data_IF_550525880004
#
_entry.id   IF_550525880004
#
_cell.length_a   1.000
_cell.length_b   1.000
_cell.length_c   1.000
_cell.angle_alpha   90.00
_cell.angle_beta   90.00
_cell.angle_gamma   90.00
#
_symmetry.space_group_name_H-M   'P 1'
#
loop_
_entity.id
_entity.type
_entity.pdbx_description
1 polymer ?
#
# COMPACT_ATOMS: atom_id res chain seq x y z
N UNK A 1 -9.62 -26.84 3.08
CA UNK A 1 -8.99 -27.26 4.64
C UNK A 1 -10.21 -28.12 5.29
N UNK A 2 -9.78 -29.02 5.60
CA UNK A 2 -10.51 -30.27 5.84
C UNK A 2 -10.12 -30.07 7.43
N UNK A 3 -10.58 -29.47 8.50
CA UNK A 3 -9.87 -29.05 10.01
C UNK A 3 -9.93 -30.66 10.59
N UNK A 4 -11.27 -31.89 10.19
CA UNK A 4 -11.30 -32.72 10.77
C UNK A 4 -10.46 -34.05 10.21
N UNK A 5 -9.77 -33.90 9.06
CA UNK A 5 -8.85 -34.44 8.32
C UNK A 5 -6.93 -34.01 8.24
N UNK A 6 -6.92 -33.10 9.55
CA UNK A 6 -5.73 -32.43 9.58
C UNK A 6 -4.90 -32.11 7.98
N UNK A 7 -5.88 -31.92 6.96
CA UNK A 7 -5.55 -31.91 6.07
C UNK A 7 -5.63 -30.51 5.12
N UNK A 8 -5.05 -30.47 3.56
CA UNK A 8 -5.26 -29.09 2.54
C UNK A 8 -4.98 -29.79 1.33
N UNK A 9 -6.10 -28.96 0.60
CA UNK A 9 -5.75 -29.74 -0.48
C UNK A 9 -5.47 -28.43 -1.30
N UNK A 10 -4.49 -28.41 -1.98
CA UNK A 10 -3.73 -27.36 -2.88
C UNK A 10 -4.22 -27.49 -4.47
N UNK A 11 -5.52 -26.59 -4.82
CA UNK A 11 -5.08 -26.79 -6.21
C UNK A 11 -4.54 -25.76 -7.30
N UNK A 12 -3.63 -26.48 -8.33
CA UNK A 12 -2.99 -25.30 -9.26
C UNK A 12 -3.82 -24.47 -9.81
N UNK A 13 -3.67 -23.29 -9.90
CA UNK A 13 -3.78 -21.73 -10.23
C UNK A 13 -4.13 -21.79 -11.30
N UNK A 14 -3.66 -22.68 -12.84
CA UNK A 14 -3.60 -22.67 -13.59
C UNK A 14 -4.94 -23.54 -14.36
N UNK A 15 -4.94 -24.90 -13.82
CA UNK A 15 -5.26 -25.77 -14.54
C UNK A 15 -6.80 -25.94 -13.53
N UNK A 16 -6.57 -25.88 -12.11
CA UNK A 16 -7.43 -26.65 -11.20
C UNK A 16 -7.42 -27.80 -10.83
N UNK A 17 -6.80 -28.69 -12.25
CA UNK A 17 -7.18 -30.20 -12.56
C UNK A 17 -6.09 -30.61 -11.70
N UNK A 18 -5.34 -30.14 -11.23
CA UNK A 18 -4.38 -30.70 -10.46
C UNK A 18 -4.22 -30.21 -9.11
N UNK A 19 -4.52 -31.44 -8.10
CA UNK A 19 -4.53 -31.32 -6.51
C UNK A 19 -3.54 -31.80 -5.96
N UNK A 20 -2.91 -31.64 -5.31
CA UNK A 20 -2.08 -31.76 -4.07
C UNK A 20 -2.14 -31.94 -3.05
N UNK A 21 -2.18 -33.17 -2.12
CA UNK A 21 -2.77 -33.16 -0.80
C UNK A 21 -2.04 -33.00 0.01
N UNK A 22 -1.98 -31.90 1.16
CA UNK A 22 -0.92 -31.67 2.19
C UNK A 22 -1.26 -32.32 3.65
N UNK A 23 -0.75 -32.15 4.65
CA UNK A 23 -0.94 -32.58 5.98
C UNK A 23 -0.97 -31.23 6.21
N UNK A 24 -2.09 -30.38 7.07
CA UNK A 24 -1.98 -29.35 7.61
C UNK A 24 -0.65 -28.67 8.50
N UNK A 25 -0.32 -29.68 8.93
CA UNK A 25 1.13 -29.36 9.17
C UNK A 25 2.14 -28.91 8.61
N UNK A 26 2.16 -29.93 7.47
CA UNK A 26 3.82 -29.75 6.34
C UNK A 26 3.47 -28.45 5.73
N UNK A 27 1.93 -28.22 5.51
CA UNK A 27 1.63 -26.82 4.58
C UNK A 27 2.10 -25.86 5.32
N UNK A 28 1.45 -25.65 6.45
CA UNK A 28 1.96 -24.42 7.86
C UNK A 28 3.74 -24.20 7.77
N UNK A 29 3.76 -25.50 7.84
CA UNK A 29 5.81 -25.47 7.87
C UNK A 29 5.74 -24.60 6.24
N UNK A 30 5.81 -25.42 5.28
CA UNK A 30 6.17 -24.28 3.87
C UNK A 30 5.72 -23.03 4.00
N UNK A 31 4.71 -22.50 4.42
CA UNK A 31 4.17 -21.14 4.32
C UNK A 31 5.01 -20.51 5.27
N UNK A 32 5.39 -20.90 6.62
CA UNK A 32 6.22 -20.53 7.40
C UNK A 32 7.82 -20.25 6.85
N UNK A 33 8.53 -21.11 6.32
CA UNK A 33 9.77 -21.26 5.52
C UNK A 33 9.31 -20.48 4.33
N UNK A 34 8.73 -20.27 3.35
CA UNK A 34 8.39 -19.04 2.57
C UNK A 34 8.33 -17.37 3.03
N UNK A 35 7.78 -17.18 4.48
CA UNK A 35 7.71 -16.11 4.79
C UNK A 35 8.54 -15.78 6.06
N UNK A 36 9.74 -16.97 5.90
CA UNK A 36 11.32 -16.81 6.51
C UNK A 36 12.13 -16.42 5.95
N UNK A 37 12.05 -17.05 4.85
CA UNK A 37 13.11 -16.42 3.60
C UNK A 37 13.65 -15.62 3.25
N UNK A 38 14.94 -15.08 3.80
CA UNK A 38 15.92 -13.71 3.19
C UNK A 38 15.36 -13.30 2.34
N UNK A 39 15.33 -11.84 2.16
CA UNK A 39 15.21 -10.95 0.89
C UNK A 39 15.97 -11.44 -0.45
N UNK A 40 17.43 -11.84 -0.15
CA UNK A 40 18.72 -12.32 -1.22
C UNK A 40 18.18 -13.45 -1.70
N UNK A 41 17.84 -14.28 -0.97
CA UNK A 41 17.48 -15.84 -0.78
C UNK A 41 16.33 -16.04 -1.95
N UNK A 42 15.45 -15.06 -1.88
CA UNK A 42 13.65 -15.53 -3.06
C UNK A 42 14.20 -15.10 -4.65
N UNK A 43 14.54 -16.24 -5.51
CA UNK A 43 14.82 -16.30 -6.28
C UNK A 43 13.48 -16.55 -7.56
N UNK A 44 13.30 -15.76 -8.81
CA UNK A 44 12.34 -16.56 -9.27
C UNK A 44 13.05 -15.95 -11.23
N UNK A 45 12.63 -17.69 -12.05
CA UNK A 45 13.23 -17.20 -13.18
C UNK A 45 12.30 -16.17 -14.05
N UNK A 46 12.90 -14.74 -14.31
CA UNK A 46 12.68 -13.96 -15.15
C UNK A 46 12.57 -13.87 -16.09
N UNK A 47 11.22 -14.42 -16.66
CA UNK A 47 10.73 -14.49 -18.08
C UNK A 47 9.92 -12.90 -18.75
N UNK A 48 10.28 -12.26 -19.24
CA UNK A 48 9.14 -11.17 -19.84
C UNK A 48 9.26 -10.72 -21.34
N UNK A 49 8.32 -11.27 -22.23
CA UNK A 49 8.01 -10.88 -23.21
C UNK A 49 7.86 -9.16 -23.42
N UNK A 50 8.33 -8.37 -22.84
CA UNK A 50 8.38 -7.06 -22.81
C UNK A 50 9.74 -6.68 -23.81
N UNK A 51 9.35 -6.27 -24.47
CA UNK A 51 9.98 -5.30 -26.09
C UNK A 51 10.58 -3.91 -25.36
N UNK A 52 11.62 -4.09 -24.61
CA UNK A 52 12.78 -2.65 -23.95
C UNK A 52 13.18 -2.18 -25.05
N UNK A 53 12.63 -1.67 -25.66
CA UNK A 53 13.90 -1.11 -26.76
C UNK A 53 13.66 0.56 -26.13
N UNK A 54 14.82 1.00 -25.92
CA UNK A 54 15.52 2.26 -25.00
C UNK A 54 14.95 3.67 -26.63
N UNK A 55 14.85 3.32 -27.58
CA UNK A 55 14.47 3.96 -29.12
C UNK A 55 12.62 4.07 -28.50
N UNK A 56 12.21 3.40 -27.97
CA UNK A 56 10.37 4.45 -27.65
C UNK A 56 10.29 5.85 -27.89
N UNK A 57 9.32 5.81 -28.22
CA UNK A 57 8.87 7.50 -28.84
C UNK A 57 8.69 7.74 -26.87
N UNK A 58 8.05 7.29 -26.35
CA UNK A 58 7.73 7.64 -24.93
C UNK A 58 8.68 7.97 -24.41
N UNK A 59 9.45 7.33 -24.36
CA UNK A 59 11.23 7.71 -23.33
C UNK A 59 11.52 8.65 -23.95
N UNK A 60 11.94 9.01 -25.24
CA UNK A 60 11.91 10.49 -25.97
C UNK A 60 11.28 10.99 -25.99
N UNK A 61 9.87 11.20 -25.74
CA UNK A 61 8.99 12.01 -25.17
C UNK A 61 9.29 12.76 -23.31
N UNK A 62 9.29 12.01 -22.64
CA UNK A 62 9.16 12.20 -21.30
C UNK A 62 11.08 12.90 -20.96
N UNK A 63 11.86 12.45 -21.84
CA UNK A 63 13.29 13.13 -21.45
C UNK A 63 13.34 14.35 -22.31
N UNK A 64 12.16 14.54 -23.32
CA UNK A 64 12.28 16.00 -23.96
C UNK A 64 11.55 16.82 -23.17
N UNK A 65 10.73 16.42 -22.15
CA UNK A 65 9.64 16.76 -21.46
C UNK A 65 10.79 17.44 -20.19
N UNK A 66 11.17 16.44 -19.47
CA UNK A 66 11.89 16.77 -18.23
C UNK A 66 13.35 17.41 -18.22
N UNK A 67 13.43 17.86 -19.63
CA UNK A 67 14.98 18.34 -20.05
C UNK A 67 14.92 20.27 -20.00
N UNK A 68 13.35 20.28 -20.58
CA UNK A 68 12.71 21.70 -21.26
C UNK A 68 12.15 22.33 -19.68
N UNK A 69 11.30 21.50 -19.23
CA UNK A 69 10.83 22.07 -18.02
C UNK A 69 11.29 22.17 -16.59
N UNK A 70 11.09 22.93 -15.90
CA UNK A 70 11.65 22.56 -14.42
C UNK A 70 10.18 22.76 -13.26
N UNK A 71 9.54 23.40 -14.19
CA UNK A 71 8.16 23.52 -13.05
C UNK A 71 7.56 22.23 -12.75
N UNK A 72 7.34 21.51 -11.75
CA UNK A 72 6.41 20.31 -11.66
C UNK A 72 5.36 20.25 -12.05
N UNK A 73 4.24 21.22 -12.28
CA UNK A 73 3.16 21.30 -12.52
C UNK A 73 3.44 21.50 -14.25
N UNK A 74 4.03 22.58 -15.17
CA UNK A 74 4.20 22.09 -16.24
C UNK A 74 4.98 20.94 -17.06
N UNK A 75 5.30 20.11 -16.40
CA UNK A 75 6.18 19.03 -16.74
C UNK A 75 4.88 17.88 -16.46
N UNK A 76 4.13 17.90 -15.84
CA UNK A 76 2.71 16.44 -15.91
C UNK A 76 2.02 17.12 -16.87
N UNK A 77 1.51 18.57 -17.09
CA UNK A 77 1.12 19.16 -18.51
C UNK A 77 1.47 18.63 -20.04
N UNK A 78 2.86 18.62 -19.77
CA UNK A 78 3.33 18.19 -20.76
C UNK A 78 3.38 17.10 -21.16
N UNK A 79 3.59 16.32 -19.95
CA UNK A 79 3.46 14.25 -19.86
C UNK A 79 2.79 14.11 -20.75
N UNK A 80 1.28 14.87 -20.25
CA UNK A 80 -0.24 14.24 -20.61
C UNK A 80 -0.41 14.36 -21.93
N UNK A 81 0.23 15.41 -22.88
CA UNK A 81 0.39 15.63 -24.17
C UNK A 81 0.44 14.29 -24.79
N UNK A 82 1.28 13.44 -24.19
CA UNK A 82 1.28 12.39 -24.92
C UNK A 82 0.20 11.16 -24.75
N UNK A 83 -0.14 10.69 -26.04
CA UNK A 83 -1.66 10.24 -26.42
C UNK A 83 -1.34 8.76 -25.75
N UNK A 84 -0.26 8.23 -25.64
CA UNK A 84 0.08 6.83 -24.63
C UNK A 84 0.09 7.22 -23.05
N UNK A 85 0.67 7.79 -22.60
CA UNK A 85 0.94 8.20 -21.66
C UNK A 85 -0.86 8.89 -20.98
N UNK A 86 -1.65 9.29 -21.91
CA UNK A 86 -2.70 9.78 -21.27
C UNK A 86 -3.66 8.52 -21.24
N UNK A 87 -3.41 8.13 -22.08
CA UNK A 87 -4.70 6.89 -22.42
C UNK A 87 -4.43 6.01 -21.16
N UNK A 88 -2.81 5.72 -21.11
CA UNK A 88 -2.55 4.92 -19.96
C UNK A 88 -2.96 5.31 -18.68
N UNK A 89 -3.01 6.78 -18.72
CA UNK A 89 -3.43 7.40 -16.92
C UNK A 89 -5.18 7.47 -16.87
N UNK A 90 -6.09 7.01 -18.31
CA UNK A 90 -7.43 7.11 -18.14
C UNK A 90 -7.52 5.30 -17.78
N UNK A 91 -6.99 4.54 -18.16
CA UNK A 91 -7.39 2.86 -17.73
C UNK A 91 -6.99 2.61 -16.57
N UNK A 92 -5.92 2.63 -16.32
CA UNK A 92 -5.09 3.19 -14.45
C UNK A 92 -6.40 3.67 -13.77
N UNK A 93 -6.99 4.95 -14.06
CA UNK A 93 -7.83 5.26 -13.54
C UNK A 93 -9.51 4.56 -13.32
N UNK A 94 -9.79 4.43 -14.84
CA UNK A 94 -10.78 3.77 -15.21
C UNK A 94 -10.75 2.24 -14.03
N UNK A 95 -9.74 1.45 -14.09
CA UNK A 95 -9.52 -0.09 -13.23
C UNK A 95 -9.41 0.39 -11.83
N UNK A 96 -9.03 1.28 -11.04
CA UNK A 96 -7.97 1.41 -9.92
C UNK A 96 -9.82 2.09 -9.53
N UNK A 97 -10.74 2.73 -9.91
CA UNK A 97 -12.06 3.49 -9.96
C UNK A 97 -13.07 2.03 -9.49
N UNK A 98 -12.60 1.20 -10.62
CA UNK A 98 -13.80 0.15 -10.50
C UNK A 98 -13.59 -1.06 -9.21
N UNK A 99 -12.41 -0.94 -8.99
CA UNK A 99 -11.72 -1.48 -7.17
C UNK A 99 -11.71 -0.62 -6.64
N UNK A 100 -11.55 0.02 -6.47
CA UNK A 100 -12.55 0.94 -5.47
C UNK A 100 -13.60 1.07 -4.93
N UNK A 101 -14.60 0.89 -6.37
CA UNK A 101 -15.98 1.17 -6.04
C UNK A 101 -16.56 -0.51 -5.38
N UNK A 102 -16.19 -1.81 -6.28
CA UNK A 102 -16.47 -2.93 -5.62
C UNK A 102 -15.86 -3.42 -4.29
N UNK A 103 -14.90 -2.73 -3.73
CA UNK A 103 -14.41 -3.12 -2.48
C UNK A 103 -15.41 -2.09 -1.84
N UNK A 104 -15.75 -0.68 -2.26
CA UNK A 104 -17.03 -0.10 -1.21
C UNK A 104 -18.44 -0.56 -1.36
N UNK A 105 -18.88 -1.50 -1.99
CA UNK A 105 -19.96 -1.87 -2.65
C UNK A 105 -20.34 -3.38 -1.96
N UNK A 106 -19.34 -4.18 -1.90
CA UNK A 106 -19.44 -5.48 -1.43
C UNK A 106 -19.19 -5.52 0.30
N UNK A 107 -19.63 -4.32 1.03
CA UNK A 107 -19.39 -4.47 1.91
C UNK A 107 -20.93 -4.11 2.68
N UNK A 108 -21.36 -4.62 3.74
CA UNK A 108 -22.77 -4.19 4.42
C UNK A 108 -22.67 -2.98 5.03
N UNK A 109 -23.63 -2.27 4.71
CA UNK A 109 -24.07 -0.61 5.09
C UNK A 109 -23.93 -0.97 6.46
N UNK A 110 -23.17 -1.18 7.22
CA UNK A 110 -23.54 -0.86 8.92
C UNK A 110 -21.89 -0.87 9.43
N UNK A 111 -21.72 0.21 10.47
CA UNK A 111 -20.66 -0.08 11.29
C UNK A 111 -20.85 -1.42 12.32
N UNK A 112 -19.51 -1.72 13.22
CA UNK A 112 -19.37 -2.71 14.16
C UNK A 112 -20.06 -2.43 15.35
N UNK A 113 -20.92 -1.41 15.61
CA UNK A 113 -21.72 -1.64 16.58
C UNK A 113 -23.46 -1.37 15.87
N UNK A 114 -23.71 -0.70 14.85
CA UNK A 114 -25.39 -1.11 14.43
C UNK A 114 -25.00 -2.60 13.90
N UNK A 115 -24.54 -3.49 13.76
CA UNK A 115 -24.27 -4.73 13.15
C UNK A 115 -26.40 -5.58 13.49
N UNK A 116 -25.55 -5.29 14.89
CA UNK A 116 -27.14 -5.76 15.67
C UNK A 116 -28.24 -5.18 15.42
N UNK A 117 -28.42 -4.24 14.83
CA UNK A 117 -29.85 -3.56 14.69
C UNK A 117 -30.44 -4.41 13.58
N UNK A 118 -31.72 -4.17 13.77
CA UNK A 118 -32.42 -4.33 12.49
C UNK A 118 -32.67 -3.45 11.34
N UNK A 119 -32.68 -2.70 11.16
CA UNK A 119 -32.38 -1.69 9.92
C UNK A 119 -30.86 -2.17 8.71
N UNK A 120 -31.33 -2.05 7.98
CA UNK A 120 -30.33 -3.00 6.52
C UNK A 120 -28.90 -1.57 6.57
N UNK A 121 -28.96 -0.51 6.99
CA UNK A 121 -28.24 0.46 6.56
C UNK A 121 -28.03 1.36 8.01
N UNK A 122 -26.82 1.98 8.48
CA UNK A 122 -26.58 2.83 9.16
C UNK A 122 -25.97 4.07 8.67
N UNK A 123 -26.11 5.49 9.19
CA UNK A 123 -25.02 6.70 8.81
C UNK A 123 -23.77 6.66 9.45
N UNK A 124 -23.14 5.92 10.65
CA UNK A 124 -22.07 6.08 10.62
C UNK A 124 -21.04 5.37 9.52
N UNK A 125 -19.42 5.76 9.92
CA UNK A 125 -18.76 5.17 9.02
C UNK A 125 -18.37 3.77 8.78
N UNK A 126 -18.98 3.08 7.84
CA UNK A 126 -18.47 1.71 7.40
C UNK A 126 -17.20 1.21 6.98
N UNK A 127 -16.28 2.50 6.13
CA UNK A 127 -15.02 2.45 5.46
C UNK A 127 -14.63 3.20 5.85
N UNK A 128 -12.79 2.83 6.56
CA UNK A 128 -11.33 3.67 6.66
C UNK A 128 -10.71 3.89 6.14
N UNK A 129 -10.00 4.60 6.00
CA UNK A 129 -8.48 4.57 4.77
C UNK A 129 -7.55 4.34 6.23
N UNK A 130 -6.42 3.34 5.75
CA UNK A 130 -5.33 3.78 6.46
C UNK A 130 -4.50 5.17 5.97
N UNK A 131 -4.72 5.94 6.45
CA UNK A 131 -3.96 6.90 5.75
C UNK A 131 -3.08 7.99 6.26
N UNK A 132 -1.68 7.46 5.65
CA UNK A 132 0.00 8.33 5.64
C UNK A 132 -0.46 10.01 5.11
N UNK A 133 -1.39 10.35 4.18
CA UNK A 133 -1.18 11.29 3.56
C UNK A 133 -0.18 11.27 2.34
N UNK A 134 0.28 9.68 2.14
CA UNK A 134 1.15 9.35 0.77
C UNK A 134 -0.17 9.64 -0.64
N UNK A 135 0.72 9.81 -1.59
CA UNK A 135 -0.19 9.61 -2.94
C UNK A 135 -1.22 8.49 -3.05
N UNK A 136 -0.71 7.27 -2.36
CA UNK A 136 -1.71 5.56 -2.67
C UNK A 136 -2.76 5.80 -1.96
N UNK A 137 -3.09 6.21 -0.44
CA UNK A 137 -4.16 6.26 0.37
C UNK A 137 -4.85 7.48 0.00
N UNK A 138 -4.48 8.53 -0.38
CA UNK A 138 -5.31 10.18 -1.01
C UNK A 138 -6.13 9.85 -1.90
N UNK A 139 -5.21 8.78 -2.96
CA UNK A 139 -6.16 8.54 -4.11
C UNK A 139 -7.29 7.27 -3.94
N UNK A 140 -7.13 6.55 -3.17
CA UNK A 140 -8.22 5.39 -2.83
C UNK A 140 -8.97 6.62 -1.68
N UNK A 141 -9.02 7.22 -1.12
CA UNK A 141 -9.79 8.36 -0.27
C UNK A 141 -10.49 9.08 -1.29
N UNK A 142 -10.30 9.48 -2.22
CA UNK A 142 -10.62 10.17 -2.97
C UNK A 142 -11.69 9.47 -3.75
N UNK A 143 -11.03 8.27 -4.72
CA UNK A 143 -12.45 7.35 -5.40
C UNK A 143 -13.25 6.78 -4.56
N UNK A 144 -13.11 6.29 -3.18
CA UNK A 144 -13.93 6.30 -2.44
C UNK A 144 -15.55 7.39 -2.15
N UNK A 145 -14.98 8.02 -1.96
CA UNK A 145 -16.24 9.28 -1.97
C UNK A 145 -17.11 9.44 -2.89
N UNK A 146 -16.41 8.49 -4.34
CA UNK A 146 -18.00 8.87 -5.42
C UNK A 146 -18.97 7.70 -5.27
N UNK A 147 -18.24 6.51 -4.38
CA UNK A 147 -19.22 5.38 -3.99
C UNK A 147 -20.28 5.21 -2.89
N UNK A 148 -19.28 5.65 -1.91
CA UNK A 148 -19.60 5.65 -0.64
C UNK A 148 -21.18 6.47 -0.45
N UNK A 149 -22.52 5.90 0.19
CA UNK A 149 -23.36 6.80 0.65
C UNK A 149 -23.01 8.52 1.04
N UNK A 150 -23.52 9.85 0.47
CA UNK A 150 -22.92 10.87 1.10
C UNK A 150 -23.26 11.33 2.41
N UNK A 151 -24.14 10.59 2.92
CA UNK A 151 -24.09 10.65 4.15
C UNK A 151 -23.68 9.79 5.17
N UNK A 152 -22.67 8.97 5.33
CA UNK A 152 -21.58 7.88 5.77
C UNK A 152 -20.48 9.01 5.94
N UNK A 153 -19.97 9.01 7.00
CA UNK A 153 -18.50 10.13 6.59
C UNK A 153 -17.34 8.62 6.44
N UNK A 154 -16.11 9.20 5.99
CA UNK A 154 -14.83 8.32 5.65
C UNK A 154 -13.90 9.01 6.98
N UNK A 155 -13.79 8.03 7.48
CA UNK A 155 -12.38 8.05 8.51
C UNK A 155 -11.12 7.75 8.12
N UNK A 156 -9.89 8.76 8.23
CA UNK A 156 -9.28 8.64 7.67
C UNK A 156 -8.33 8.48 9.08
N UNK A 157 -7.47 7.41 9.01
CA UNK A 157 -7.26 6.80 10.22
C UNK A 157 -5.44 6.75 10.30
N UNK A 158 -5.04 7.89 11.20
CA UNK A 158 -3.58 7.97 10.80
C UNK A 158 -2.40 8.06 12.47
N UNK A 159 -1.55 7.01 12.42
CA UNK A 159 -1.08 6.51 13.41
C UNK A 159 0.35 7.52 13.37
N UNK A 160 0.86 8.07 14.79
CA UNK A 160 1.96 8.01 15.36
C UNK A 160 2.78 7.85 16.35
N UNK A 161 3.86 7.35 16.50
CA UNK A 161 4.50 6.81 17.85
C UNK A 161 5.41 7.84 18.43
N UNK A 162 5.70 7.55 19.69
CA UNK A 162 6.39 8.78 20.62
C UNK A 162 8.05 8.36 20.40
N UNK A 163 8.26 9.18 20.24
CA UNK A 163 9.91 8.70 20.46
C UNK A 163 10.89 9.31 22.03
N UNK A 164 11.35 8.52 22.47
CA UNK A 164 12.37 9.26 23.70
C UNK A 164 12.72 10.62 23.63
N UNK A 165 12.71 11.31 22.62
CA UNK A 165 13.57 12.48 22.41
C UNK A 165 12.65 13.71 21.87
N UNK A 166 11.45 13.47 22.01
CA UNK A 166 10.21 14.37 21.40
C UNK A 166 8.76 14.34 22.01
N UNK A 167 8.24 15.33 22.51
CA UNK A 167 7.11 15.36 23.16
C UNK A 167 5.73 14.98 22.25
N UNK A 168 5.64 15.51 21.05
CA UNK A 168 5.11 15.67 19.85
C UNK A 168 4.82 14.63 18.80
N UNK A 169 3.36 14.18 18.61
CA UNK A 169 2.92 13.57 17.45
C UNK A 169 3.13 14.49 16.09
N UNK A 170 3.39 15.49 15.96
CA UNK A 170 3.58 16.12 14.84
C UNK A 170 4.64 15.06 13.72
N UNK A 171 4.68 13.77 13.98
CA UNK A 171 5.51 13.22 13.11
C UNK A 171 5.40 13.12 11.10
N UNK A 172 6.09 13.25 10.64
CA UNK A 172 6.28 13.43 8.97
C UNK A 172 5.09 12.84 8.69
N UNK A 173 4.14 11.98 8.55
CA UNK A 173 3.16 11.44 7.94
C UNK A 173 1.95 12.16 9.00
N UNK A 174 1.96 12.01 9.85
CA UNK A 174 1.12 13.06 10.43
C UNK A 174 0.75 14.41 9.92
N UNK A 175 1.84 15.14 9.46
CA UNK A 175 1.40 16.19 8.98
C UNK A 175 1.12 16.27 7.49
N UNK A 176 2.07 15.39 6.90
CA UNK A 176 1.58 15.00 5.81
C UNK A 176 0.36 14.37 5.40
N UNK A 177 -0.33 13.54 6.17
CA UNK A 177 -1.79 13.12 6.57
C UNK A 177 -2.88 14.95 6.62
N UNK A 178 -2.35 15.63 7.17
CA UNK A 178 -3.40 16.66 7.34
C UNK A 178 -2.93 17.89 6.44
N UNK A 179 -2.13 17.87 5.22
CA UNK A 179 -1.81 18.59 4.06
C UNK A 179 -2.98 17.55 3.21
N UNK A 180 -2.71 16.76 2.96
CA UNK A 180 -3.68 15.55 2.11
C UNK A 180 -5.22 15.55 2.46
N UNK A 181 -5.35 16.13 4.02
CA UNK A 181 -6.93 15.84 4.29
C UNK A 181 -7.66 17.20 4.15
N UNK A 182 -6.67 18.76 4.35
CA UNK A 182 -7.15 19.87 3.65
C UNK A 182 -7.37 19.66 1.82
N UNK A 183 -6.56 19.37 1.23
CA UNK A 183 -6.79 18.78 -0.16
C UNK A 183 -8.01 17.76 -0.54
N UNK A 184 -7.95 17.09 0.55
CA UNK A 184 -9.63 16.00 0.20
C UNK A 184 -10.21 16.65 0.53
N UNK A 185 -11.11 17.87 1.57
CA UNK A 185 -11.52 18.59 1.62
C UNK A 185 -12.48 19.75 1.13
N UNK A 186 -11.01 20.68 0.29
CA UNK A 186 -10.69 21.03 -1.55
C UNK A 186 -11.75 20.77 -2.27
N UNK A 187 -11.11 19.25 -2.61
CA UNK A 187 -11.63 18.45 -3.91
C UNK A 187 -12.83 17.84 -4.04
N UNK A 188 -13.57 17.72 -2.54
CA UNK A 188 -14.51 16.92 -2.10
C UNK A 188 -15.37 17.50 -0.68
N UNK A 189 -15.40 19.07 -1.11
CA UNK A 189 -16.08 19.41 -0.14
C UNK A 189 -17.95 18.89 0.56
N UNK A 190 -18.46 18.15 -0.17
CA UNK A 190 -19.70 17.48 0.72
C UNK A 190 -19.22 16.47 1.23
N UNK A 191 -18.69 15.79 1.00
CA UNK A 191 -17.90 14.69 2.20
C UNK A 191 -17.56 15.41 3.65
N UNK A 192 -18.18 14.56 4.92
CA UNK A 192 -17.85 14.28 5.85
C UNK A 192 -16.83 13.67 6.05
N UNK A 193 -15.06 14.36 6.10
CA UNK A 193 -13.99 13.70 6.49
C UNK A 193 -13.94 13.33 7.81
N UNK A 194 -13.13 12.75 8.40
CA UNK A 194 -13.27 12.95 9.74
C UNK A 194 -11.60 12.05 9.78
N UNK A 195 -10.28 12.70 9.94
CA UNK A 195 -9.44 12.77 10.68
C UNK A 195 -8.63 12.03 11.81
N UNK A 196 -8.57 10.96 11.99
CA UNK A 196 -8.16 10.19 13.39
C UNK A 196 -6.71 10.33 13.72
N UNK A 197 -6.74 11.07 15.19
CA UNK A 197 -4.94 10.88 15.65
C UNK A 197 -5.28 9.96 16.54
N UNK A 198 -3.71 8.42 15.86
CA UNK A 198 -3.92 7.26 16.90
C UNK A 198 -2.59 7.95 17.43
N UNK A 199 -2.22 8.29 18.30
CA UNK A 199 -1.44 8.99 19.04
C UNK A 199 -0.40 7.64 20.00
N UNK A 200 0.37 6.77 20.22
CA UNK A 200 0.83 5.69 20.58
C UNK A 200 1.92 5.91 21.81
N UNK A 201 1.78 6.46 23.09
CA UNK A 201 3.17 5.77 23.82
C UNK A 201 3.97 4.91 23.66
N UNK A 202 5.23 5.05 23.84
CA UNK A 202 6.17 3.78 23.89
C UNK A 202 6.18 2.96 25.01
N UNK A 203 5.75 2.77 26.30
CA UNK A 203 4.75 1.99 26.96
C UNK A 203 4.14 1.05 26.40
N UNK A 204 3.38 2.02 26.12
CA UNK A 204 1.85 1.08 25.13
C UNK A 204 2.17 0.39 24.30
N UNK A 205 3.67 0.59 23.11
CA UNK A 205 3.94 -0.08 22.28
C UNK A 205 4.99 -1.14 22.68
N UNK A 206 5.65 -1.14 23.02
CA UNK A 206 6.26 -1.86 23.69
C UNK A 206 5.85 -3.18 24.35
N UNK A 207 4.59 -2.57 25.48
CA UNK A 207 3.57 -4.00 25.77
C UNK A 207 2.84 -4.41 25.20
N UNK A 208 2.02 -4.35 23.41
CA UNK A 208 1.83 -4.76 23.29
C UNK A 208 2.34 -5.60 22.03
N UNK A 209 3.44 -5.10 21.89
CA UNK A 209 4.79 -5.81 21.01
C UNK A 209 4.98 -6.99 21.50
N UNK A 210 5.26 -6.91 22.95
CA UNK A 210 5.67 -8.04 23.52
C UNK A 210 4.48 -9.10 23.83
N UNK A 211 3.48 -8.71 24.27
CA UNK A 211 2.00 -9.63 24.07
C UNK A 211 1.02 -10.24 23.03
N UNK A 212 1.06 -9.68 21.94
CA UNK A 212 -0.04 -9.43 21.09
C UNK A 212 1.01 -9.70 19.38
N UNK A 213 1.32 -8.57 19.09
CA UNK A 213 2.21 -8.04 18.00
C UNK A 213 3.32 -9.07 17.21
N UNK A 214 3.96 -9.57 18.42
CA UNK A 214 5.06 -10.23 18.02
C UNK A 214 4.00 -11.60 17.39
N UNK A 215 3.46 -12.29 17.85
CA UNK A 215 2.49 -13.73 17.41
C UNK A 215 2.11 -13.12 15.96
N UNK A 216 1.38 -12.16 15.63
CA UNK A 216 0.77 -11.75 14.81
C UNK A 216 1.93 -11.51 13.68
N UNK A 217 3.18 -10.92 13.94
CA UNK A 217 4.16 -11.26 13.11
C UNK A 217 4.94 -11.82 12.48
N UNK A 218 5.03 -12.84 13.19
CA UNK A 218 5.31 -14.18 13.14
C UNK A 218 5.17 -14.85 12.26
N UNK A 219 5.76 -15.66 11.19
CA UNK A 219 6.99 -16.35 11.43
C UNK A 219 8.28 -14.82 10.79
N UNK A 220 7.76 -14.12 10.57
CA UNK A 220 8.70 -12.96 10.51
C UNK A 220 9.32 -12.20 11.96
N UNK A 221 10.52 -12.08 11.72
CA UNK A 221 11.24 -11.97 13.36
C UNK A 221 12.16 -10.57 13.36
N UNK A 222 12.25 -10.02 12.56
CA UNK A 222 12.91 -8.83 12.01
C UNK A 222 12.47 -7.61 12.82
N UNK A 223 13.09 -6.69 12.97
CA UNK A 223 12.73 -5.17 13.36
C UNK A 223 11.75 -4.35 12.74
N UNK A 224 12.08 -4.79 11.16
CA UNK A 224 11.40 -4.05 10.23
C UNK A 224 9.89 -4.87 10.08
N UNK A 225 9.66 -5.50 10.25
CA UNK A 225 8.33 -6.64 10.04
C UNK A 225 7.99 -6.25 11.58
N UNK A 226 8.31 -6.59 12.66
CA UNK A 226 7.33 -5.65 13.98
C UNK A 226 7.08 -4.28 14.06
N UNK A 227 8.16 -3.17 13.08
CA UNK A 227 7.70 -1.79 13.48
C UNK A 227 6.65 -1.89 12.24
N UNK A 228 6.49 -1.97 11.32
CA UNK A 228 5.43 -2.48 10.34
C UNK A 228 4.26 -2.82 11.04
N UNK A 229 4.27 -4.05 11.12
CA UNK A 229 2.94 -4.92 11.97
C UNK A 229 2.57 -4.06 12.65
N UNK A 230 3.43 -3.34 14.02
CA UNK A 230 3.39 -2.37 14.95
C UNK A 230 2.33 -1.40 14.40
N UNK A 231 2.81 -0.50 13.32
CA UNK A 231 2.01 0.25 13.08
C UNK A 231 0.85 0.12 12.09
N UNK A 232 0.71 -0.74 11.49
CA UNK A 232 -0.58 -1.45 11.24
C UNK A 232 -1.99 -1.79 12.03
N UNK A 233 -1.15 -2.25 12.99
CA UNK A 233 -2.18 -3.20 14.26
C UNK A 233 -2.54 -1.83 15.11
N UNK A 234 -1.92 -0.43 15.58
CA UNK A 234 -2.29 0.73 16.24
C UNK A 234 -3.20 1.24 15.25
N UNK A 235 -3.01 1.90 13.71
CA UNK A 235 -3.72 2.02 12.65
C UNK A 235 -5.07 1.07 12.95
N UNK A 236 -5.43 0.01 12.70
CA UNK A 236 -6.84 -0.91 12.60
C UNK A 236 -7.18 -0.77 13.60
N UNK A 237 -6.89 -0.61 14.67
CA UNK A 237 -7.29 -0.43 16.29
C UNK A 237 -8.09 0.54 16.64
N UNK A 238 -7.37 1.94 16.01
CA UNK A 238 -7.79 2.95 16.38
C UNK A 238 -8.50 3.31 17.37
N UNK A 239 -8.55 2.30 18.70
CA UNK A 239 -8.99 3.12 20.16
C UNK A 239 -10.25 3.06 19.37
N UNK A 240 -11.48 3.78 20.27
CA UNK A 240 -12.77 4.19 20.30
C UNK A 240 -13.06 5.06 19.50
N UNK A 241 -11.94 5.60 18.72
CA UNK A 241 -12.04 6.66 17.57
C UNK A 241 -12.78 6.08 16.66
N UNK A 242 -13.14 4.92 16.31
CA UNK A 242 -13.25 4.19 14.46
C UNK A 242 -14.03 3.40 14.89
N UNK A 243 -15.42 3.02 14.30
CA UNK A 243 -15.88 1.64 14.78
C UNK A 243 -16.09 1.02 13.09
N UNK A 244 -15.47 1.52 12.21
CA UNK A 244 -15.91 0.77 10.51
C UNK A 244 -14.74 -0.35 10.88
N UNK A 245 -16.04 -1.28 9.20
CA UNK A 245 -14.96 -2.52 9.59
C UNK A 245 -14.32 -3.14 8.58
N UNK A 246 -14.25 -2.16 7.31
CA UNK A 246 -13.36 -2.49 6.48
C UNK A 246 -12.00 -1.21 6.06
N UNK A 247 -10.73 -1.76 5.99
CA UNK A 247 -9.90 -0.34 5.73
C UNK A 247 -9.52 -0.95 4.65
N UNK A 248 -9.19 0.15 3.68
CA UNK A 248 -8.93 0.40 2.12
C UNK A 248 -6.87 1.14 2.69
N UNK A 249 -6.36 0.17 2.12
CA UNK A 249 -4.97 0.47 2.00
C UNK A 249 -4.36 0.47 0.46
N UNK A 250 -3.51 1.31 0.45
CA UNK A 250 -2.38 1.54 -0.24
C UNK A 250 -1.19 0.51 -0.88
N UNK A 251 -1.62 -0.82 0.18
CA UNK A 251 -0.53 -1.81 -0.16
C UNK A 251 -0.34 -2.59 -1.60
N UNK A 252 0.53 -2.90 -2.04
CA UNK A 252 0.92 -2.92 -3.64
C UNK A 252 1.26 -1.97 -4.32
N UNK A 253 0.99 -0.52 -4.41
CA UNK A 253 0.89 0.63 -5.50
C UNK A 253 2.33 0.82 -5.54
N UNK A 254 3.24 0.80 -4.34
CA UNK A 254 4.65 0.99 -4.44
C UNK A 254 5.86 -0.42 -5.49
N UNK A 255 4.92 -1.24 -4.70
CA UNK A 255 5.65 -2.73 -6.17
C UNK A 255 4.98 -2.95 -7.59
N UNK A 256 4.00 -2.14 -7.55
CA UNK A 256 3.29 -2.20 -8.88
C UNK A 256 3.52 -0.88 -9.83
N UNK A 257 4.15 0.25 -8.89
CA UNK A 257 3.70 1.49 -9.80
C UNK A 257 5.30 1.94 -9.43
N UNK A 258 6.50 1.34 -8.78
CA UNK A 258 7.69 1.71 -8.71
C UNK A 258 8.36 2.46 -7.56
N UNK A 259 7.84 2.92 -6.38
CA UNK A 259 7.77 3.91 -5.36
C UNK A 259 9.13 3.61 -4.49
N UNK A 260 9.42 2.56 -4.50
CA UNK A 260 10.93 2.24 -3.54
C UNK A 260 12.24 2.66 -4.26
N UNK A 261 12.84 2.88 -3.63
CA UNK A 261 14.59 3.83 -3.70
C UNK A 261 14.91 2.29 -4.49
N UNK A 262 15.42 1.32 -4.05
CA UNK A 262 15.86 -0.04 -4.69
C UNK A 262 15.19 -0.20 -6.08
N UNK A 263 13.80 0.17 -6.80
CA UNK A 263 13.60 0.79 -8.09
C UNK A 263 14.37 1.23 -8.60
N UNK A 264 14.83 2.40 -8.26
CA UNK A 264 15.61 3.46 -9.08
C UNK A 264 17.22 3.11 -8.52
N UNK A 265 17.41 2.27 -7.77
CA UNK A 265 18.49 2.02 -8.17
C UNK A 265 19.33 0.44 -8.90
N UNK A 266 18.19 0.07 -9.23
CA UNK A 266 17.94 -0.98 -9.95
C UNK A 266 18.38 -0.47 -11.59
N UNK A 267 17.15 0.26 -11.41
CA UNK A 267 17.19 1.19 -13.04
C UNK A 267 18.86 1.78 -13.08
N UNK A 268 19.48 2.17 -12.07
CA UNK A 268 21.12 2.83 -12.16
C UNK A 268 21.66 1.73 -12.49
N UNK A 269 21.88 0.33 -12.23
CA UNK A 269 22.75 -0.24 -12.29
C UNK A 269 22.61 -1.54 -13.43
N UNK A 270 21.02 -1.29 -14.14
CA UNK A 270 21.35 -2.19 -15.17
C UNK A 270 19.88 -1.88 -16.29
N UNK A 271 19.91 -0.35 -16.05
CA UNK A 271 18.52 0.36 -17.35
C UNK A 271 17.04 -0.43 -16.61
N UNK A 272 16.37 -0.13 -17.79
CA UNK A 272 15.13 -1.14 -17.50
C UNK A 272 15.02 -1.93 -17.39
N UNK A 273 15.95 -2.81 -18.19
CA UNK A 273 15.92 -4.80 -17.59
C UNK A 273 15.72 -4.66 -16.11
N UNK A 274 17.02 -4.15 -15.24
CA UNK A 274 17.11 -4.08 -14.31
C UNK A 274 16.04 -3.74 -13.36
N UNK A 275 15.41 -2.29 -13.56
CA UNK A 275 13.92 -2.22 -12.93
C UNK A 275 12.93 -3.21 -13.33
N UNK A 276 13.05 -3.56 -14.55
CA UNK A 276 11.76 -4.60 -14.59
C UNK A 276 11.67 -5.96 -13.83
N UNK A 277 13.10 -6.18 -13.75
CA UNK A 277 13.20 -7.28 -12.91
C UNK A 277 13.01 -7.16 -11.50
N UNK A 278 13.45 -6.19 -10.42
CA UNK A 278 13.40 -5.75 -9.51
C UNK A 278 11.44 -5.56 -9.52
N UNK A 279 11.06 -5.13 -10.25
CA UNK A 279 9.72 -4.60 -9.80
C UNK A 279 8.72 -6.04 -9.87
N UNK A 280 8.86 -6.97 -11.12
CA UNK A 280 8.49 -7.90 -10.67
C UNK A 280 8.85 -9.31 -9.72
N UNK A 281 9.89 -8.89 -8.87
CA UNK A 281 10.68 -9.76 -8.04
C UNK A 281 9.90 -9.16 -6.58
N UNK A 282 9.55 -7.77 -6.84
CA UNK A 282 8.89 -7.21 -5.63
C UNK A 282 7.14 -8.02 -5.68
N UNK A 283 6.71 -7.84 -6.94
CA UNK A 283 4.97 -8.41 -7.32
C UNK A 283 5.17 -9.38 -6.31
N UNK A 284 6.30 -10.93 -7.32
CA UNK A 284 6.18 -12.09 -7.02
C UNK A 284 6.43 -12.49 -5.20
N UNK A 285 6.92 -11.81 -4.35
CA UNK A 285 6.97 -11.78 -2.64
C UNK A 285 6.13 -11.15 -2.15
N UNK A 286 5.00 -10.11 -2.65
CA UNK A 286 4.76 -9.37 -1.80
C UNK A 286 3.50 -10.06 -0.94
N UNK A 287 2.71 -11.32 -1.56
CA UNK A 287 2.32 -12.19 -0.69
C UNK A 287 2.13 -12.55 0.93
N UNK A 288 3.53 -13.04 0.49
CA UNK A 288 4.06 -13.98 1.74
C UNK A 288 5.40 -12.87 2.60
N UNK A 289 5.47 -11.61 2.07
CA UNK A 289 6.23 -10.58 2.46
C UNK A 289 5.74 -9.61 3.02
N UNK A 290 4.40 -8.81 2.65
CA UNK A 290 4.06 -7.76 3.07
C UNK A 290 2.32 -8.59 3.52
N UNK A 291 1.64 -9.18 2.35
CA UNK A 291 0.28 -9.44 3.08
C UNK A 291 -0.24 -9.66 4.02
N UNK A 292 0.51 -11.12 3.99
CA UNK A 292 0.16 -11.86 4.81
C UNK A 292 0.30 -11.48 6.43
N UNK A 293 1.76 -10.63 6.85
CA UNK A 293 1.88 -10.19 8.03
C UNK A 293 0.27 -8.39 8.19
N UNK A 294 0.29 -7.99 7.31
CA UNK A 294 -0.70 -7.30 7.05
C UNK A 294 -1.92 -7.58 7.98
N UNK A 295 -2.35 -8.53 7.12
CA UNK A 295 -3.44 -9.22 6.80
C UNK A 295 -3.82 -9.36 8.46
N UNK A 296 -2.75 -10.58 9.00
CA UNK A 296 -3.15 -11.04 10.36
C UNK A 296 -3.29 -9.51 11.28
N UNK A 297 -2.42 -8.64 10.96
CA UNK A 297 -2.33 -7.37 12.34
C UNK A 297 -3.29 -6.64 11.90
N UNK A 298 -3.63 -6.47 11.34
CA UNK A 298 -5.19 -6.08 11.03
C UNK A 298 -6.67 -6.49 11.63
N UNK A 299 -6.60 -8.08 11.11
CA UNK A 299 -7.65 -8.46 11.53
C UNK A 299 -7.95 -9.24 12.70
N UNK A 300 -7.07 -9.15 13.45
CA UNK A 300 -6.86 -8.78 15.22
C UNK A 300 -8.07 -8.10 15.66
N UNK A 301 -8.34 -6.73 15.30
CA UNK A 301 -8.92 -6.21 15.52
C UNK A 301 -10.69 -6.29 14.97
N UNK A 302 -11.04 -7.13 14.09
CA UNK A 302 -12.38 -7.57 14.07
C UNK A 302 -12.30 -7.09 12.35
N UNK A 303 -11.78 -6.04 11.73
CA UNK A 303 -10.92 -5.39 10.43
C UNK A 303 -10.90 -5.96 9.81
N UNK A 304 -11.74 -5.96 8.32
CA UNK A 304 -11.30 -6.71 6.94
C UNK A 304 -10.41 -5.53 6.47
N UNK A 305 -9.30 -5.91 5.64
CA UNK A 305 -8.31 -4.98 5.27
C UNK A 305 -8.85 -5.34 3.59
N UNK A 306 -8.59 -4.11 2.95
CA UNK A 306 -9.26 -4.30 1.05
C UNK A 306 -7.92 -3.28 0.30
N UNK A 307 -7.23 -4.30 -0.73
CA UNK A 307 -6.43 -3.45 -1.05
C UNK A 307 -6.72 -3.31 -2.62
N UNK A 308 -7.07 -1.68 -2.62
CA UNK A 308 -7.51 -1.80 -4.63
C UNK A 308 -6.90 -2.07 -5.31
N UNK A 309 -5.40 -1.60 -5.21
CA UNK A 309 -4.19 -1.70 -5.78
C UNK A 309 -3.84 -3.22 -6.39
N UNK A 310 -4.49 -4.30 -5.48
CA UNK A 310 -4.04 -5.96 -5.82
C UNK A 310 -5.52 -6.14 -6.25
N UNK A 311 -6.55 -5.09 -7.50
CA UNK A 311 -7.33 -5.78 -8.26
C UNK A 311 -6.83 -6.72 -8.97
N UNK A 312 -7.33 -7.72 -9.75
CA UNK A 312 -7.04 -8.85 -10.82
C UNK A 312 -6.68 -7.62 -11.93
N UNK A 313 -7.97 -7.26 -11.99
CA UNK A 313 -8.00 -6.42 -13.60
C UNK A 313 -6.88 -5.10 -13.55
N UNK A 314 -6.92 -4.46 -12.53
CA UNK A 314 -5.46 -3.55 -12.54
C UNK A 314 -4.40 -4.02 -12.59
N UNK A 315 -3.70 -5.04 -11.64
CA UNK A 315 -2.79 -6.03 -11.98
C UNK A 315 -2.35 -6.44 -13.34
N UNK A 316 -3.72 -7.16 -14.02
CA UNK A 316 -3.11 -7.75 -15.13
C UNK A 316 -2.66 -6.80 -16.45
N UNK A 317 -3.85 -5.57 -16.07
CA UNK A 317 -3.24 -4.39 -16.86
C UNK A 317 -1.88 -3.49 -16.80
N UNK A 318 -1.28 -3.66 -15.63
CA UNK A 318 0.10 -2.75 -15.51
C UNK A 318 1.12 -3.96 -15.28
N UNK A 319 1.06 -5.39 -14.99
CA UNK A 319 2.14 -6.30 -15.43
C UNK A 319 2.40 -6.09 -16.83
N UNK A 320 1.73 -6.40 -17.41
CA UNK A 320 1.52 -6.08 -19.33
C UNK A 320 2.39 -4.38 -19.32
N UNK A 321 1.71 -3.77 -18.55
CA UNK A 321 3.02 -2.03 -19.14
C UNK A 321 4.48 -2.21 -19.10
N UNK A 322 4.70 -1.36 -20.24
CA UNK A 322 6.34 -1.02 -20.03
C UNK A 322 6.89 -0.44 -18.67
N UNK A 323 7.89 -1.03 -18.00
CA UNK A 323 8.51 -0.17 -17.09
C UNK A 323 8.24 1.58 -16.96
N UNK A 324 8.85 2.19 -17.85
CA UNK A 324 8.83 3.68 -18.44
C UNK A 324 7.58 4.05 -18.14
N UNK A 325 6.06 3.24 -18.09
CA UNK A 325 4.95 3.76 -18.09
C UNK A 325 4.22 3.59 -16.68
N UNK A 326 5.14 3.05 -15.75
CA UNK A 326 5.35 3.19 -14.39
C UNK A 326 5.73 4.08 -13.39
N UNK A 327 6.91 3.81 -13.33
CA UNK A 327 8.24 4.88 -13.10
C UNK A 327 8.99 5.50 -14.29
N UNK A 328 9.67 6.43 -13.70
CA UNK A 328 10.60 7.07 -14.71
C UNK A 328 11.91 7.49 -13.70
N UNK A 329 12.38 6.49 -12.66
CA UNK A 329 13.40 7.06 -11.79
C UNK A 329 14.76 7.18 -12.59
N UNK A 330 14.68 8.56 -13.56
CA UNK A 330 15.96 9.44 -13.93
C UNK A 330 16.51 10.59 -13.00
N UNK A 331 17.96 10.82 -13.35
CA UNK A 331 18.35 12.02 -12.79
C UNK A 331 17.28 13.68 -12.98
N UNK A 332 17.22 14.03 -14.24
CA UNK A 332 16.52 15.06 -14.30
C UNK A 332 14.92 15.09 -14.12
N UNK A 333 13.90 13.53 -13.45
CA UNK A 333 13.05 13.23 -12.78
C UNK A 333 12.92 13.19 -11.45
N UNK A 334 13.19 13.77 -9.86
CA UNK A 334 14.26 13.45 -8.86
C UNK A 334 12.39 12.46 -8.24
N UNK A 335 12.96 12.00 -7.23
CA UNK A 335 11.93 11.50 -6.10
C UNK A 335 10.98 12.63 -5.80
N UNK A 336 9.72 11.98 -5.98
CA UNK A 336 8.33 13.09 -5.90
C UNK A 336 7.80 13.31 -7.02
N UNK A 337 9.02 13.02 -8.12
CA UNK A 337 8.00 13.13 -9.59
C UNK A 337 8.43 11.54 -10.51
N UNK A 338 9.56 11.41 -10.65
CA UNK A 338 9.67 10.16 -11.36
C UNK A 338 9.40 8.44 -10.53
N UNK A 339 9.52 8.68 -9.56
CA UNK A 339 8.70 7.27 -8.85
C UNK A 339 7.29 7.68 -9.06
N UNK A 340 6.79 6.06 -9.18
CA UNK A 340 5.58 6.44 -9.91
C UNK A 340 4.72 7.11 -10.31
N UNK A 341 5.14 7.52 -11.55
CA UNK A 341 5.29 8.32 -12.42
C UNK A 341 3.67 8.90 -12.94
N UNK A 342 2.93 7.41 -13.26
CA UNK A 342 2.17 6.96 -13.96
C UNK A 342 0.92 7.42 -12.75
N UNK A 343 1.06 7.01 -11.50
CA UNK A 343 0.05 7.15 -10.52
C UNK A 343 -0.57 8.35 -10.06
N UNK A 344 1.54 9.17 -9.81
CA UNK A 344 0.97 10.83 -9.77
C UNK A 344 0.78 11.71 -11.01
N UNK A 345 0.71 11.29 -11.93
CA UNK A 345 -0.22 11.70 -13.02
C UNK A 345 -1.64 11.24 -13.04
N UNK A 346 -1.94 10.62 -12.65
CA UNK A 346 -3.78 10.01 -12.23
C UNK A 346 -3.90 11.15 -11.02
N UNK A 347 -3.45 11.25 -10.03
CA UNK A 347 -3.62 11.93 -8.99
C UNK A 347 -3.66 13.25 -9.47
N UNK A 348 -2.88 13.87 -10.44
CA UNK A 348 -2.71 15.23 -11.19
C UNK A 348 -3.98 14.97 -12.20
N UNK A 349 -4.63 14.22 -12.81
CA UNK A 349 -5.92 14.65 -13.58
C UNK A 349 -7.02 14.23 -12.81
N UNK A 350 -7.30 13.92 -11.16
CA UNK A 350 -8.42 14.03 -10.10
C UNK A 350 -8.58 15.31 -9.61
N UNK A 351 -7.00 16.38 -9.64
CA UNK A 351 -7.47 17.26 -9.41
C UNK A 351 -6.50 17.45 -8.43
N UNK A 352 -5.43 16.13 -7.88
CA UNK A 352 -4.40 16.44 -7.05
C UNK A 352 -3.59 17.99 -7.25
N UNK A 353 -2.87 18.57 -6.51
CA UNK A 353 -1.45 19.81 -6.86
C UNK A 353 -0.40 19.31 -5.54
N UNK A 354 -1.10 18.91 -4.45
CA UNK A 354 0.23 19.28 -3.02
C UNK A 354 0.77 17.60 -3.03
N UNK A 355 -0.11 16.19 -3.17
CA UNK A 355 -0.25 15.16 -2.55
C UNK A 355 0.85 14.56 -4.21
N UNK A 356 0.63 15.37 -5.41
CA UNK A 356 0.96 14.88 -6.82
C UNK A 356 2.42 14.73 -6.15
N UNK A 357 3.11 15.46 -5.74
CA UNK A 357 4.69 15.58 -5.83
C UNK A 357 5.23 15.65 -4.59
N UNK A 358 4.30 14.62 -3.54
CA UNK A 358 5.14 14.13 -2.07
C UNK A 358 5.65 13.13 -2.14
N UNK A 359 7.28 13.18 -2.06
CA UNK A 359 8.03 12.08 -2.17
C UNK A 359 7.76 10.91 -1.27
N UNK A 360 7.77 9.79 -1.46
CA UNK A 360 7.38 8.31 -0.48
C UNK A 360 8.19 8.63 0.45
N UNK A 361 7.56 8.51 1.45
CA UNK A 361 8.01 8.28 3.24
C UNK A 361 7.44 6.83 3.35
N UNK A 362 8.85 6.17 3.52
CA UNK A 362 8.25 4.40 4.29
C UNK A 362 7.83 3.98 5.51
N UNK A 363 6.41 3.49 6.01
CA UNK A 363 5.47 3.95 7.32
C UNK A 363 6.66 3.78 8.70
N UNK A 364 7.76 2.89 8.86
CA UNK A 364 8.40 2.92 9.86
C UNK A 364 9.35 4.37 10.03
N UNK A 365 9.59 5.26 8.61
CA UNK A 365 10.06 6.23 9.38
C UNK A 365 9.30 7.47 9.67
N UNK A 366 8.17 7.16 8.87
CA UNK A 366 6.82 8.28 8.48
C UNK A 366 5.91 8.76 9.98
N UNK A 367 5.50 7.49 10.55
CA UNK A 367 4.94 7.44 11.80
C UNK A 367 6.15 7.31 13.39
N UNK A 368 7.19 7.44 12.91
CA UNK A 368 8.79 7.45 13.78
C UNK A 368 8.58 6.49 14.73
N UNK A 369 7.98 5.13 14.15
CA UNK A 369 8.04 3.63 15.03
C UNK A 369 9.72 3.50 15.12
N UNK A 370 10.32 3.76 13.29
CA UNK A 370 11.41 3.24 13.85
C UNK A 370 12.68 3.69 14.40
N UNK A 371 13.13 3.04 15.38
CA UNK A 371 14.47 3.43 16.47
C UNK A 371 15.42 3.41 15.17
N UNK A 372 16.68 4.86 14.94
CA UNK A 372 17.61 4.78 14.77
C UNK A 372 18.65 4.09 14.92
N UNK A 373 18.59 3.52 15.92
CA UNK A 373 20.09 2.55 16.71
C UNK A 373 20.31 1.37 16.22
N UNK A 374 18.76 0.76 15.48
CA UNK A 374 18.38 -0.41 15.57
C UNK A 374 18.92 -0.72 13.78
N UNK A 375 18.89 -1.96 13.15
CA UNK A 375 19.44 -2.41 11.61
C UNK A 375 17.52 -2.74 11.46
N UNK A 376 17.17 -2.93 10.61
CA UNK A 376 15.70 -3.42 10.50
C UNK A 376 15.73 -4.77 10.00
N UNK A 377 16.82 -5.29 9.72
CA UNK A 377 16.70 -6.59 9.12
C UNK A 377 17.24 -7.81 10.85
N UNK A 378 17.67 -6.92 11.66
CA UNK A 378 18.18 -7.59 13.18
C UNK A 378 16.73 -8.08 13.22
N UNK A 379 17.18 -9.22 14.33
CA UNK A 379 16.05 -10.41 15.07
C UNK A 379 15.56 -9.07 16.14
N UNK A 380 14.18 -8.54 16.16
CA UNK A 380 13.25 -8.45 17.52
C UNK A 380 13.75 -8.51 18.75
N UNK A 381 14.01 -8.58 19.81
CA UNK A 381 14.09 -8.80 21.10
C UNK A 381 12.57 -9.32 21.52
N UNK A 382 11.24 -8.82 21.36
CA UNK A 382 10.19 -9.56 21.69
C UNK A 382 10.08 -10.68 21.00
N UNK A 383 10.29 -11.18 20.25
CA UNK A 383 9.62 -12.97 19.90
C UNK A 383 11.07 -13.63 20.32
N UNK A 384 11.66 -13.22 21.28
CA UNK A 384 12.80 -14.39 21.96
C UNK A 384 12.22 -14.54 23.41
N UNK A 385 11.09 -14.14 23.58
CA UNK A 385 10.49 -14.72 25.44
C UNK A 385 9.78 -15.62 25.12
N UNK A 386 9.03 -16.48 24.48
CA UNK A 386 8.35 -17.58 24.52
C UNK A 386 8.57 -18.76 24.83
#
# INVERSE_FOLDING_TARGET
>A
MDINKNSIILHSWETYENSQILTLDDWIQSCQERQSLPDEEFCFDFQSSLNLNEKDSVITHIENVSLNHKNKQHIFESLLDNEVILNTVKDICKLLEKSVQVRVQTQPNKCKLCISNEETYCNHCTTGILFSGGLDCTILAFLADKFLPKKQPIDLINVAFKSNDNSSYDVPDRLTGKQSYEELQRLCPDRLWVFHEVNVPKEQLEEYQSLIIGDLVYPRKTILDESLGSALWFAARAGSLSHCRILLLGSGADELFGGYVRHRNAYKRQGWLGLSKELLLDWKRISFRNLARDNRVICDHGRQPRMPYLDEDLIDYVLNLKPWLKCYPSETLPCGIGDKLILRLVAFQLGFVNVTFLPKRALQFGSRIANKKEKGNDISKTFMNT
#
